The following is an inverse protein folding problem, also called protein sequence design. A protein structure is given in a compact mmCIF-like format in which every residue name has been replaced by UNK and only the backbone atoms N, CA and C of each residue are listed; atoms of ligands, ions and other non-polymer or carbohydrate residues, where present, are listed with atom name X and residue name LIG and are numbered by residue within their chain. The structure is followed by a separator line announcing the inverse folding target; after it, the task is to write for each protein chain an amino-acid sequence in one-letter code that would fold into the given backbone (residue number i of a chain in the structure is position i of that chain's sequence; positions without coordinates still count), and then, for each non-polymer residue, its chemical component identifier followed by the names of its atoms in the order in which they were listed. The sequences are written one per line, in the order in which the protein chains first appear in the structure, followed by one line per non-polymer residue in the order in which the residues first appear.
data_IF_099221883945
#
_entry.id   IF_099221883945
#
_cell.length_a   1.000
_cell.length_b   1.000
_cell.length_c   1.000
_cell.angle_alpha   90.00
_cell.angle_beta   90.00
_cell.angle_gamma   90.00
#
_symmetry.space_group_name_H-M   'P 1'
#
loop_
_entity.id
_entity.type
_entity.pdbx_description
1 polymer ?
#
# COMPACT_ATOMS: atom_id res chain seq x y z
N UNK A 1 -14.01 -2.96 -1.89
CA UNK A 1 -12.82 -3.07 -0.69
C UNK A 1 -11.81 -2.37 -1.73
N UNK A 2 -10.74 -1.97 -1.19
CA UNK A 2 -10.13 -0.83 -1.83
C UNK A 2 -8.53 -1.76 -1.93
N UNK A 3 -8.06 -1.60 -3.33
CA UNK A 3 -6.66 -2.07 -3.70
C UNK A 3 -5.86 -0.94 -4.28
N UNK A 4 -4.29 -1.16 -3.29
CA UNK A 4 -3.31 -0.32 -3.76
C UNK A 4 -2.07 -1.17 -4.58
N UNK A 5 -1.72 -0.87 -5.65
CA UNK A 5 -0.52 -1.48 -6.32
C UNK A 5 0.33 -0.82 -6.21
N UNK A 6 1.24 -1.33 -5.79
CA UNK A 6 2.58 -0.52 -6.42
C UNK A 6 3.98 -0.92 -6.53
N UNK A 7 4.60 -0.16 -7.54
CA UNK A 7 5.68 -0.89 -7.48
C UNK A 7 7.04 0.03 -7.64
N UNK A 8 7.67 -0.59 -6.32
CA UNK A 8 9.04 -0.13 -6.02
C UNK A 8 10.17 -0.54 -6.79
N UNK A 9 10.15 -1.02 -7.93
CA UNK A 9 11.25 -1.76 -8.88
C UNK A 9 12.51 -0.44 -8.92
N UNK A 10 11.79 0.58 -9.27
CA UNK A 10 12.71 1.75 -9.68
C UNK A 10 12.96 2.56 -8.49
N UNK A 11 12.45 2.60 -7.33
CA UNK A 11 12.91 2.79 -6.15
C UNK A 11 14.25 2.71 -5.50
N UNK A 12 15.53 3.53 -5.14
CA UNK A 12 16.38 2.64 -5.05
C UNK A 12 16.50 1.67 -3.49
N UNK A 13 17.10 0.34 -3.10
CA UNK A 13 16.82 -0.27 -1.96
C UNK A 13 16.77 0.21 -0.80
N UNK A 14 17.39 1.51 -0.16
CA UNK A 14 17.91 2.27 0.83
C UNK A 14 16.46 2.81 1.03
N UNK A 15 15.71 3.64 -0.12
CA UNK A 15 14.59 3.92 0.51
C UNK A 15 12.99 3.19 0.12
N UNK A 16 12.89 2.50 -0.55
CA UNK A 16 12.65 0.87 -0.47
C UNK A 16 12.69 0.59 1.03
N UNK A 17 13.74 0.03 1.84
CA UNK A 17 13.38 -0.05 3.30
C UNK A 17 12.52 0.31 3.91
N UNK A 18 13.16 2.12 3.96
CA UNK A 18 12.44 3.09 4.74
C UNK A 18 10.96 3.37 4.43
N UNK A 19 10.13 2.76 2.52
CA UNK A 19 8.86 2.40 2.86
C UNK A 19 8.70 1.81 3.72
N UNK A 20 9.40 0.11 3.55
CA UNK A 20 8.18 -0.91 4.71
C UNK A 20 8.46 -0.49 5.87
N UNK A 21 9.66 0.16 6.51
CA UNK A 21 9.12 0.80 7.66
C UNK A 21 8.39 1.65 7.92
N UNK A 22 7.92 2.79 7.17
CA UNK A 22 6.61 3.66 7.31
C UNK A 22 5.51 2.88 7.07
N UNK A 23 5.46 2.05 6.23
CA UNK A 23 4.43 0.85 5.73
C UNK A 23 3.89 0.34 6.99
N UNK A 24 4.97 -0.55 7.89
CA UNK A 24 4.80 -1.31 9.09
C UNK A 24 3.98 -0.17 10.27
N UNK A 25 4.71 0.88 9.94
CA UNK A 25 4.45 1.95 11.21
C UNK A 25 2.84 2.67 10.75
N UNK A 26 2.14 2.58 9.63
CA UNK A 26 1.45 3.02 9.30
C UNK A 26 -0.29 2.07 9.41
N UNK A 27 0.09 0.72 9.32
CA UNK A 27 -0.77 -0.43 9.22
C UNK A 27 -0.34 -0.48 11.06
N UNK A 28 -0.17 -0.26 11.82
CA UNK A 28 0.37 -0.20 13.18
C UNK A 28 -0.93 0.72 13.81
N UNK A 29 -0.70 2.21 13.04
CA UNK A 29 -1.46 3.51 13.80
C UNK A 29 -3.22 3.04 13.54
N UNK A 30 -3.10 1.99 12.28
CA UNK A 30 -4.82 1.64 11.87
C UNK A 30 -4.86 0.61 12.35
N UNK A 31 -4.27 -0.23 13.65
CA UNK A 31 -4.39 -1.13 14.61
C UNK A 31 -4.67 -2.28 13.58
N UNK A 32 -3.67 -2.44 12.35
CA UNK A 32 -4.05 -3.44 11.38
C UNK A 32 -2.74 -4.40 12.15
N UNK A 33 -2.54 -5.14 12.45
CA UNK A 33 -1.61 -6.25 13.20
C UNK A 33 -1.52 -7.49 12.28
N UNK A 34 -2.49 -8.29 11.92
CA UNK A 34 -2.13 -9.01 10.75
C UNK A 34 -2.98 -8.94 9.71
N UNK A 35 -2.05 -9.31 8.63
CA UNK A 35 -2.86 -8.95 6.97
C UNK A 35 -2.27 -10.07 6.49
N UNK A 36 -3.29 -10.95 5.60
CA UNK A 36 -3.28 -11.60 4.40
C UNK A 36 -1.96 -11.10 3.11
N UNK A 37 -0.70 -12.09 3.50
CA UNK A 37 0.40 -11.62 2.85
C UNK A 37 0.31 -10.92 1.80
N UNK A 38 0.60 -9.47 1.75
CA UNK A 38 0.72 -8.63 0.67
C UNK A 38 1.99 -9.24 -0.10
N UNK A 39 1.65 -9.45 -0.91
CA UNK A 39 2.61 -9.83 -2.22
C UNK A 39 3.12 -8.29 -2.09
N UNK A 40 4.84 -8.54 -2.43
CA UNK A 40 5.03 -7.18 -2.05
C UNK A 40 4.94 -5.96 -2.76
N UNK A 41 4.14 -5.95 -3.82
CA UNK A 41 3.61 -5.06 -4.41
C UNK A 41 2.25 -4.85 -4.39
N UNK A 42 1.50 -5.05 -4.15
CA UNK A 42 0.20 -5.37 -3.36
C UNK A 42 -0.88 -5.02 -1.94
N UNK A 43 -1.64 -4.36 -1.88
CA UNK A 43 -2.04 -4.24 -0.58
C UNK A 43 -3.76 -3.89 -0.54
N UNK A 44 -3.70 -5.02 0.35
CA UNK A 44 -5.95 -4.63 0.52
C UNK A 44 -6.36 -4.25 1.54
N UNK A 45 -7.30 -3.73 1.75
CA UNK A 45 -7.92 -2.85 2.79
C UNK A 45 -9.32 -2.85 2.90
N UNK A 46 -10.38 -3.22 3.46
CA UNK A 46 -11.65 -2.32 3.69
C UNK A 46 -11.76 -1.10 4.00
N UNK A 47 -10.70 -0.22 4.38
CA UNK A 47 -10.45 0.97 5.38
C UNK A 47 -10.26 2.15 4.23
N UNK A 48 -11.16 2.87 3.64
CA UNK A 48 -10.89 3.92 2.69
C UNK A 48 -9.55 4.67 2.79
N UNK A 49 -9.48 5.32 4.17
CA UNK A 49 -8.32 5.92 4.56
C UNK A 49 -6.98 5.13 4.68
N UNK A 50 -7.14 4.11 5.28
CA UNK A 50 -5.89 3.63 4.99
C UNK A 50 -5.36 3.48 3.87
N UNK A 51 -6.04 3.06 2.92
CA UNK A 51 -5.92 3.00 1.33
C UNK A 51 -5.32 4.02 0.53
N UNK A 52 -5.80 5.05 1.04
CA UNK A 52 -5.51 6.38 0.59
C UNK A 52 -4.47 7.14 1.12
N UNK A 53 -4.07 6.36 2.29
CA UNK A 53 -2.69 6.86 3.18
C UNK A 53 -1.74 5.96 2.23
N UNK A 54 -1.59 4.79 2.03
CA UNK A 54 -0.93 3.67 1.17
C UNK A 54 -0.40 4.19 0.71
N UNK A 55 -1.36 5.08 -0.27
CA UNK A 55 -1.04 4.75 -1.89
C UNK A 55 -0.02 6.57 -2.11
N UNK A 56 -0.90 7.25 -0.93
CA UNK A 56 0.22 8.61 -0.44
C UNK A 56 1.41 8.64 -0.07
N UNK A 57 1.93 7.40 0.79
CA UNK A 57 3.46 6.99 1.03
C UNK A 57 3.57 6.74 -0.31
N UNK A 58 3.10 5.65 -0.86
CA UNK A 58 4.27 5.11 -1.92
C UNK A 58 4.58 5.91 -3.13
N UNK A 59 3.33 7.14 -3.23
CA UNK A 59 4.24 8.32 -4.20
C UNK A 59 5.27 9.11 -3.83
N UNK A 60 5.00 9.00 -2.49
CA UNK A 60 5.99 9.86 -1.80
C UNK A 60 7.31 9.22 -1.66
N UNK A 61 7.57 8.34 -1.84
CA UNK A 61 8.95 6.88 -2.48
C UNK A 61 8.89 7.14 -3.64
N UNK A 62 8.33 7.49 -4.38
CA UNK A 62 8.50 7.53 -6.13
C UNK A 62 8.37 5.99 -6.75
N UNK A 63 7.49 5.70 -6.07
CA UNK A 63 6.80 4.45 -6.77
C UNK A 63 5.64 4.21 -7.46
N UNK A 64 5.69 3.89 -8.72
CA UNK A 64 4.75 3.96 -9.71
C UNK A 64 3.32 3.21 -8.87
N UNK A 65 2.20 4.14 -8.94
CA UNK A 65 0.96 3.23 -8.22
C UNK A 65 0.22 3.96 -8.45
N UNK A 66 -0.77 2.76 -7.89
CA UNK A 66 -2.47 2.93 -8.24
C UNK A 66 -3.52 2.97 -7.11
N UNK A 67 -4.41 3.15 -7.42
CA UNK A 67 -5.57 3.27 -6.04
C UNK A 67 -6.87 2.54 -7.00
N UNK A 68 -7.34 1.48 -6.50
CA UNK A 68 -8.60 0.89 -7.12
C UNK A 68 -9.88 0.54 -5.90
N UNK A 69 -10.84 0.89 -6.39
CA UNK A 69 -12.03 0.44 -5.71
C UNK A 69 -12.82 -0.77 -6.48
N UNK A 70 -12.34 -1.84 -5.72
CA UNK A 70 -12.43 -3.55 -6.06
C UNK A 70 -14.54 -3.75 -5.85
N UNK A 71 -15.35 -2.41 -5.15
CA UNK A 71 -16.61 -3.03 -4.87
C UNK A 71 -17.61 -3.24 -6.38
N UNK A 72 -16.93 -2.94 -7.56
CA UNK A 72 -17.42 -3.94 -8.68
C UNK A 72 -16.86 -4.63 -9.41
N UNK A 73 -17.34 -5.75 -9.16
CA UNK A 73 -17.45 -7.21 -10.27
C UNK A 73 -17.92 -6.38 -12.00
N UNK A 74 -16.73 -6.58 -12.84
CA UNK A 74 -16.80 -6.26 -14.19
C UNK A 74 -17.98 -7.33 -13.98
N UNK A 75 -19.15 -7.23 -15.51
CA UNK A 75 -19.82 -8.54 -15.91
C UNK A 75 -18.98 -9.27 -16.67
#
# INVERSE_FOLDING_TARGET
MYLVDYDLSVVPASKRVQFYRKFKELKISYKIFTGSRSTYSVFSTQNRALAEAVYRLALKFGAVCHLYDANRLLP
#
